data_IF_192750910200
#
_entry.id   IF_192750910200
#
_cell.length_a   1.000
_cell.length_b   1.000
_cell.length_c   1.000
_cell.angle_alpha   90.00
_cell.angle_beta   90.00
_cell.angle_gamma   90.00
#
_symmetry.space_group_name_H-M   'P 1'
#
loop_
_entity.id
_entity.type
_entity.pdbx_description
1 polymer ?
#
# COMPACT_ATOMS: atom_id res chain seq x y z
N UNK A 1 19.01 13.62 -6.88
CA UNK A 1 19.91 12.17 -6.51
C UNK A 1 18.86 11.38 -6.50
N UNK A 2 19.32 10.37 -7.30
CA UNK A 2 18.37 8.89 -7.59
C UNK A 2 17.40 8.18 -6.70
N UNK A 3 16.46 8.09 -7.01
CA UNK A 3 16.06 6.97 -5.37
C UNK A 3 15.21 5.32 -5.98
N UNK A 4 15.25 4.61 -5.31
CA UNK A 4 14.47 3.01 -5.76
C UNK A 4 13.57 3.09 -7.51
N UNK A 5 12.80 3.86 -7.04
CA UNK A 5 11.63 3.96 -8.54
C UNK A 5 12.81 4.58 -9.57
N UNK A 6 13.54 5.40 -9.73
CA UNK A 6 14.01 6.25 -10.55
C UNK A 6 15.10 5.63 -11.01
N UNK A 7 15.86 4.47 -9.93
CA UNK A 7 17.26 3.85 -10.45
C UNK A 7 17.08 2.30 -10.50
N UNK A 8 15.90 2.18 -10.05
CA UNK A 8 15.94 0.54 -9.92
C UNK A 8 14.46 -0.01 -10.75
N UNK A 9 12.81 0.71 -10.56
CA UNK A 9 11.80 0.36 -10.82
C UNK A 9 12.13 0.80 -12.93
N UNK A 10 11.99 1.64 -12.88
CA UNK A 10 11.85 2.25 -14.21
C UNK A 10 13.17 1.64 -15.07
N UNK A 11 14.22 1.37 -14.79
CA UNK A 11 15.06 0.35 -15.46
C UNK A 11 14.50 -0.71 -15.75
N UNK A 12 13.58 -1.52 -14.59
CA UNK A 12 12.79 -2.81 -14.77
C UNK A 12 12.47 -3.08 -16.04
N UNK A 13 12.49 -4.21 -16.99
CA UNK A 13 11.76 -4.42 -18.23
C UNK A 13 10.56 -4.83 -18.18
N UNK A 14 10.02 -5.16 -16.72
CA UNK A 14 8.52 -4.90 -16.34
C UNK A 14 8.05 -3.93 -16.41
N UNK A 15 8.75 -2.76 -15.90
CA UNK A 15 7.89 -1.29 -15.73
C UNK A 15 6.88 -0.89 -16.32
N UNK A 16 6.58 -1.54 -17.68
CA UNK A 16 5.22 -1.12 -18.46
C UNK A 16 4.54 -2.26 -18.54
N UNK A 17 4.28 -3.47 -18.08
CA UNK A 17 3.89 -4.80 -18.23
C UNK A 17 2.76 -4.75 -17.95
N UNK A 18 1.53 -5.19 -18.17
CA UNK A 18 0.41 -5.40 -18.10
C UNK A 18 0.34 -6.87 -16.66
N UNK A 19 0.49 -7.52 -16.86
CA UNK A 19 0.93 -8.54 -15.87
C UNK A 19 0.90 -8.23 -14.47
N UNK A 20 0.30 -8.85 -13.57
CA UNK A 20 0.51 -8.82 -12.34
C UNK A 20 2.17 -8.75 -11.91
N UNK A 21 2.43 -8.15 -10.72
CA UNK A 21 3.64 -8.52 -10.29
C UNK A 21 4.01 -8.82 -8.99
N UNK A 22 4.38 -9.93 -8.69
CA UNK A 22 4.28 -10.26 -6.95
C UNK A 22 5.74 -10.23 -6.68
N UNK A 23 6.75 -9.89 -7.18
CA UNK A 23 8.42 -9.83 -7.04
C UNK A 23 8.39 -8.74 -6.36
N UNK A 24 8.70 -9.55 -4.76
CA UNK A 24 8.96 -8.28 -3.91
C UNK A 24 10.88 -7.63 -4.12
N UNK A 25 11.45 -8.31 -5.65
CA UNK A 25 12.24 -7.34 -5.75
C UNK A 25 11.84 -5.90 -6.32
N UNK A 26 11.11 -5.86 -6.65
CA UNK A 26 10.22 -3.92 -6.78
C UNK A 26 9.38 -3.51 -5.83
N UNK A 27 9.86 -4.37 -4.68
CA UNK A 27 9.88 -2.96 -3.33
C UNK A 27 11.06 -2.48 -3.09
N UNK A 28 10.80 -1.31 -2.73
CA UNK A 28 11.70 -0.07 -2.28
C UNK A 28 12.56 -0.87 -0.78
N UNK A 29 13.77 -1.36 -0.35
CA UNK A 29 14.08 -1.59 0.16
C UNK A 29 13.64 -1.99 1.62
N UNK A 30 13.57 -0.65 2.02
CA UNK A 30 12.31 -0.62 3.96
C UNK A 30 11.13 -1.40 3.60
N UNK A 31 10.45 -0.77 2.54
CA UNK A 31 8.48 -1.69 2.36
C UNK A 31 8.90 -2.97 1.99
N UNK A 32 10.29 -3.37 1.66
CA UNK A 32 9.93 -5.08 1.36
C UNK A 32 10.67 -5.65 2.77
N UNK A 33 11.62 -5.37 3.56
CA UNK A 33 11.95 -5.73 4.79
C UNK A 33 10.21 -5.81 5.63
N UNK A 34 9.88 -4.63 5.63
CA UNK A 34 8.25 -4.39 6.58
C UNK A 34 7.28 -5.14 5.99
N UNK A 35 7.29 -5.47 4.47
CA UNK A 35 6.05 -6.31 4.18
C UNK A 35 6.63 -7.74 4.86
N UNK A 36 7.33 -8.39 4.24
CA UNK A 36 8.56 -9.59 4.97
C UNK A 36 8.25 -9.65 6.19
N UNK A 37 8.34 -8.70 7.40
CA UNK A 37 7.99 -8.82 8.82
C UNK A 37 6.39 -9.53 8.86
N UNK A 38 5.57 -8.51 8.24
CA UNK A 38 4.34 -8.76 8.46
C UNK A 38 3.45 -10.04 7.96
N UNK A 39 5.01 -11.05 6.45
CA UNK A 39 4.38 -12.30 6.16
C UNK A 39 4.91 -12.82 7.54
N UNK A 40 5.91 -12.82 7.77
CA UNK A 40 6.71 -14.17 8.88
C UNK A 40 5.56 -13.91 10.06
N UNK A 41 5.53 -12.82 10.87
CA UNK A 41 4.33 -12.42 11.78
C UNK A 41 3.03 -13.47 11.25
N UNK A 42 2.23 -13.12 10.14
CA UNK A 42 0.72 -13.81 9.98
C UNK A 42 1.28 -15.12 9.77
N UNK A 43 2.62 -15.35 9.57
CA UNK A 43 2.71 -17.34 9.78
C UNK A 43 2.80 -17.47 11.43
N UNK A 44 3.87 -17.08 12.13
CA UNK A 44 4.16 -17.35 13.59
C UNK A 44 1.86 -17.06 14.08
N UNK A 45 1.58 -16.31 13.91
CA UNK A 45 0.24 -16.76 13.83
C UNK A 45 -1.25 -17.64 13.62
N UNK A 46 -0.16 -18.49 12.69
CA UNK A 46 -0.66 -19.96 12.00
C UNK A 46 -1.71 -19.29 10.89
N UNK A 47 -1.38 -17.63 10.27
CA UNK A 47 -2.53 -17.43 9.47
C UNK A 47 -1.63 -17.63 7.74
N UNK A 48 -1.95 -18.46 6.98
CA UNK A 48 -1.45 -18.56 5.29
C UNK A 48 -1.55 -17.08 4.84
N UNK A 49 -0.75 -16.40 4.15
CA UNK A 49 -0.78 -15.35 3.68
C UNK A 49 0.34 -15.65 2.89
N UNK A 50 -0.01 -14.79 1.73
CA UNK A 50 0.84 -14.26 0.06
C UNK A 50 1.04 -13.30 -0.23
N UNK A 51 2.13 -12.61 -0.76
CA UNK A 51 2.48 -10.98 -1.63
C UNK A 51 1.68 -11.69 -2.98
N UNK A 52 0.44 -10.68 -3.11
CA UNK A 52 -0.20 -11.32 -4.11
C UNK A 52 0.22 -10.15 -5.37
N UNK A 53 0.17 -8.92 -4.80
CA UNK A 53 1.08 -7.70 -5.99
C UNK A 53 1.86 -6.67 -5.15
N UNK A 54 2.70 -6.79 -5.70
CA UNK A 54 4.14 -5.44 -5.08
C UNK A 54 4.16 -4.33 -6.18
N UNK A 55 4.94 -4.03 -7.51
CA UNK A 55 4.71 -3.24 -8.39
C UNK A 55 3.11 -3.30 -9.49
N UNK A 56 2.84 -2.12 -9.52
CA UNK A 56 2.04 -2.44 -10.93
C UNK A 56 2.20 -0.98 -11.91
N UNK A 57 1.85 -0.98 -12.92
CA UNK A 57 2.91 -0.58 -14.20
C UNK A 57 1.07 0.47 -14.57
N UNK A 58 1.23 1.34 -15.10
CA UNK A 58 0.20 2.09 -15.81
C UNK A 58 -0.67 0.74 -16.66
N UNK A 59 -0.10 0.34 -17.17
CA UNK A 59 -0.84 -0.34 -18.33
C UNK A 59 -1.51 -1.56 -17.41
N UNK A 60 -0.80 -2.37 -16.17
CA UNK A 60 -1.98 -3.18 -15.47
C UNK A 60 -3.15 -2.64 -14.89
N UNK A 61 -2.82 -1.35 -14.33
CA UNK A 61 -3.77 -0.12 -13.67
C UNK A 61 -5.26 -0.11 -14.52
N UNK A 62 -4.80 0.45 -16.12
CA UNK A 62 -5.95 0.47 -17.06
C UNK A 62 -6.60 -0.75 -17.32
N UNK A 63 -5.80 -2.32 -17.41
CA UNK A 63 -6.26 -3.53 -17.46
C UNK A 63 -7.31 -3.38 -15.96
N UNK A 64 -6.97 -3.38 -15.42
CA UNK A 64 -8.16 -3.47 -13.64
C UNK A 64 -8.81 -3.00 -14.09
N UNK A 65 -8.63 -1.45 -14.54
CA UNK A 65 -10.25 -0.64 -14.85
C UNK A 65 -10.95 -0.86 -15.81
N UNK A 66 -10.60 -1.38 -16.50
CA UNK A 66 -11.03 -1.77 -17.94
C UNK A 66 -11.85 -3.15 -17.19
N UNK A 67 -11.72 -3.99 -16.53
CA UNK A 67 -12.66 -4.98 -16.35
C UNK A 67 -13.02 -4.98 -14.72
N UNK A 68 -13.18 -4.00 -14.78
CA UNK A 68 -14.22 -3.13 -13.51
C UNK A 68 -13.54 -3.94 -12.06
N UNK A 69 -12.21 -4.09 -12.07
CA UNK A 69 -11.41 -4.45 -10.91
C UNK A 69 -10.91 -3.64 -9.60
N UNK A 70 -10.98 -2.09 -10.49
CA UNK A 70 -10.58 -0.92 -10.04
C UNK A 70 -11.54 0.00 -10.45
N UNK A 71 -11.81 1.33 -9.38
CA UNK A 71 -12.16 2.86 -9.82
C UNK A 71 -11.27 3.36 -10.09
N UNK A 72 -9.99 3.23 -10.08
CA UNK A 72 -8.78 3.96 -10.51
C UNK A 72 -8.14 3.76 -11.79
N UNK A 73 -8.32 5.05 -12.19
CA UNK A 73 -7.74 4.90 -14.00
C UNK A 73 -5.86 4.99 -13.99
N UNK A 74 -5.46 5.23 -12.66
CA UNK A 74 -3.97 5.63 -12.62
C UNK A 74 -3.47 5.42 -11.76
N UNK A 75 -2.51 4.50 -11.93
CA UNK A 75 -1.35 4.05 -10.67
C UNK A 75 -1.33 4.50 -9.42
N UNK A 76 -1.53 4.39 -7.99
CA UNK A 76 -1.10 5.07 -6.64
C UNK A 76 0.63 4.57 -6.36
N UNK A 77 0.13 4.26 -5.88
CA UNK A 77 1.79 4.00 -4.49
C UNK A 77 2.58 2.54 -4.89
N UNK A 78 1.82 1.75 -5.33
CA UNK A 78 2.22 0.65 -6.13
C UNK A 78 3.54 1.27 -7.35
N UNK A 79 3.27 1.94 -7.63
CA UNK A 79 4.02 2.37 -9.21
C UNK A 79 5.46 2.50 -8.59
N UNK A 80 5.24 3.16 -7.30
CA UNK A 80 6.87 3.98 -6.89
C UNK A 80 7.09 2.24 -5.64
N UNK A 81 7.14 1.48 -5.61
CA UNK A 81 7.53 -0.05 -5.01
C UNK A 81 7.38 0.58 -3.48
N UNK A 82 6.29 1.39 -3.32
CA UNK A 82 6.27 1.51 -1.85
C UNK A 82 4.49 0.93 -1.39
N UNK A 83 3.85 0.31 -2.10
CA UNK A 83 2.82 -0.44 -2.01
C UNK A 83 2.88 -2.39 -1.92
N UNK A 84 2.02 -2.53 -1.45
CA UNK A 84 2.37 -4.77 -1.53
C UNK A 84 0.50 -4.78 -0.92
N UNK A 85 0.13 -5.56 -1.89
CA UNK A 85 -1.47 -6.39 -1.79
C UNK A 85 -0.97 -7.92 -0.94
N UNK A 86 -1.39 -7.72 0.23
CA UNK A 86 -1.15 -9.18 0.84
C UNK A 86 -2.77 -10.11 0.89
N UNK A 87 -2.69 -10.85 0.36
CA UNK A 87 -3.61 -12.29 0.62
C UNK A 87 -4.25 -13.42 1.20
N UNK A 88 -4.96 -14.10 1.66
CA UNK A 88 -4.96 -15.02 2.24
C UNK A 88 -4.77 -16.56 1.46
N UNK A 89 -4.07 -17.88 2.38
CA UNK A 89 -4.26 -18.30 1.45
C UNK A 89 -5.34 -19.56 1.63
N UNK A 90 -5.96 -19.81 1.34
CA UNK A 90 -7.03 -21.11 1.42
C UNK A 90 -7.13 -22.14 0.98
N UNK A 91 -6.95 -22.93 1.08
CA UNK A 91 -6.94 -24.36 0.34
C UNK A 91 -5.72 -24.31 -0.77
N UNK A 92 -4.44 -23.42 -0.57
CA UNK A 92 -3.20 -23.38 -1.49
C UNK A 92 -3.48 -22.46 -2.77
N UNK A 93 -4.64 -21.59 -3.00
CA UNK A 93 -5.01 -20.64 -3.23
C UNK A 93 -5.24 -19.04 -2.82
N UNK A 94 -4.94 -17.80 -3.79
CA UNK A 94 -5.23 -16.88 -2.93
C UNK A 94 -6.65 -16.12 -2.78
N UNK A 95 -7.28 -15.70 -1.49
CA UNK A 95 -8.17 -15.13 -1.18
C UNK A 95 -8.69 -13.84 -0.40
N UNK A 96 -9.37 -13.41 -0.64
CA UNK A 96 -9.68 -12.11 -0.59
C UNK A 96 -10.93 -11.95 0.21
N UNK A 97 -11.42 -13.36 1.12
CA UNK A 97 -12.52 -13.73 2.06
C UNK A 97 -12.23 -13.74 3.43
N UNK A 98 -12.87 -12.78 4.50
CA UNK A 98 -12.73 -13.27 5.81
C UNK A 98 -12.19 -11.71 6.46
N UNK A 99 -11.70 -12.27 7.66
CA UNK A 99 -11.36 -10.76 8.35
C UNK A 99 -9.55 -10.45 7.98
N UNK A 100 -9.73 -9.47 7.72
CA UNK A 100 -8.49 -9.12 7.39
C UNK A 100 -7.84 -7.69 8.60
N UNK A 101 -8.53 -8.20 9.73
CA UNK A 101 -7.87 -7.08 11.26
C UNK A 101 -6.29 -7.25 11.41
N UNK A 102 -6.39 -9.10 11.34
CA UNK A 102 -4.94 -9.28 11.74
C UNK A 102 -3.81 -8.45 11.06
N UNK A 103 -4.04 -8.08 9.68
CA UNK A 103 -2.92 -7.15 8.48
C UNK A 103 -2.64 -5.62 9.11
N UNK A 104 -4.11 -5.35 9.32
CA UNK A 104 -4.07 -3.59 10.20
C UNK A 104 -3.40 -3.72 11.34
N UNK A 105 -3.31 -4.87 11.99
CA UNK A 105 -2.18 -4.60 13.68
C UNK A 105 -0.80 -4.92 12.99
N UNK A 106 -0.43 -5.87 12.02
CA UNK A 106 0.77 -6.24 12.18
C UNK A 106 1.27 -4.75 10.90
N UNK A 107 0.84 -4.62 10.29
CA UNK A 107 0.97 -3.37 8.82
C UNK A 107 1.02 -2.13 10.16
N UNK A 108 0.30 -1.82 11.04
CA UNK A 108 0.47 -1.11 12.09
C UNK A 108 2.06 -1.13 13.04
N UNK A 109 2.36 -2.46 13.65
CA UNK A 109 3.16 -3.07 14.30
C UNK A 109 4.36 -2.80 13.39
N UNK A 110 4.48 -2.77 11.97
CA UNK A 110 6.17 -2.95 11.04
C UNK A 110 5.91 -1.32 10.52
N UNK A 111 4.93 -0.51 10.73
CA UNK A 111 4.85 1.16 10.63
C UNK A 111 4.60 1.12 8.78
N UNK A 112 3.85 0.05 8.59
CA UNK A 112 2.82 0.66 7.42
C UNK A 112 1.96 1.31 6.89
N UNK A 113 1.04 2.21 6.37
CA UNK A 113 -0.28 2.31 6.83
C UNK A 113 -0.99 0.97 5.79
N UNK A 114 -1.98 1.18 6.67
CA UNK A 114 -3.44 -0.50 6.20
C UNK A 114 -4.40 0.32 5.60
N UNK A 115 -5.12 -0.59 4.52
CA UNK A 115 -5.99 0.16 3.10
C UNK A 115 -7.89 -0.23 3.73
N UNK A 116 -7.30 -1.39 4.57
CA UNK A 116 -8.64 -1.44 5.92
C UNK A 116 -8.76 -0.21 6.75
N UNK A 117 -8.26 0.66 6.67
CA UNK A 117 -8.12 1.75 8.00
C UNK A 117 -9.40 2.87 6.77
N UNK A 118 -9.02 2.92 5.42
CA UNK A 118 -9.34 4.32 4.65
C UNK A 118 -11.53 3.89 5.16
N UNK A 119 -11.74 5.51 5.05
CA UNK A 119 -12.71 5.14 5.23
C UNK A 119 -13.70 5.33 7.10
N UNK A 120 -12.69 4.93 7.76
CA UNK A 120 -12.74 5.27 9.22
C UNK A 120 -12.79 6.56 9.83
N UNK A 121 -13.87 6.86 10.51
CA UNK A 121 -13.93 7.90 11.55
C UNK A 121 -12.53 9.13 11.63
N UNK A 122 -12.06 9.94 10.42
CA UNK A 122 -10.78 10.65 10.58
C UNK A 122 -10.00 10.55 9.29
N UNK A 123 -10.25 9.37 8.36
CA UNK A 123 -9.91 8.91 7.18
C UNK A 123 -11.17 8.64 6.22
N UNK A 124 -12.12 9.60 5.92
CA UNK A 124 -12.77 9.66 4.76
C UNK A 124 -12.18 8.96 3.72
N UNK A 125 -13.32 8.00 3.13
CA UNK A 125 -12.52 7.33 2.38
C UNK A 125 -13.77 6.69 2.21
N UNK A 126 -14.32 6.33 0.41
CA UNK A 126 -15.53 5.86 0.14
C UNK A 126 -15.08 4.35 -0.06
N UNK A 127 -13.86 4.05 -0.34
CA UNK A 127 -12.89 3.10 -0.66
C UNK A 127 -12.47 2.12 0.55
N UNK A 128 -12.59 0.95 0.81
CA UNK A 128 -11.83 0.11 2.02
C UNK A 128 -10.81 -0.73 0.88
N UNK A 129 -9.79 -0.88 1.28
CA UNK A 129 -8.76 -1.98 0.64
C UNK A 129 -8.29 -3.09 1.85
N UNK A 130 -8.98 -4.36 2.50
CA UNK A 130 -8.02 -4.73 3.41
C UNK A 130 -6.58 -5.82 3.00
N UNK A 131 -6.85 -5.96 2.24
CA UNK A 131 -4.89 -6.29 1.51
C UNK A 131 -4.03 -5.66 0.88
N UNK A 132 -4.41 -4.12 1.22
CA UNK A 132 -3.34 -2.84 0.70
C UNK A 132 -2.65 -2.74 1.97
N UNK A 133 -1.17 -2.89 1.91
CA UNK A 133 -0.39 -2.30 2.67
C UNK A 133 0.18 -1.04 1.58
N UNK A 134 1.07 0.31 2.83
CA UNK A 134 1.72 0.84 1.86
C UNK A 134 2.56 2.08 2.98
N UNK A 135 3.85 2.13 2.58
CA UNK A 135 4.61 3.10 2.77
C UNK A 135 4.79 4.78 2.74
N UNK A 136 3.73 5.15 2.39
CA UNK A 136 3.16 6.59 2.16
C UNK A 136 2.26 6.92 2.87
N UNK A 137 2.05 8.57 3.58
CA UNK A 137 0.55 8.35 3.71
C UNK A 137 -0.18 8.68 2.42
N UNK A 138 -1.53 9.16 2.80
CA UNK A 138 -2.24 9.44 1.90
C UNK A 138 -2.28 11.09 1.59
N UNK A 139 -1.51 12.34 2.68
CA UNK A 139 -1.33 13.14 2.20
C UNK A 139 0.07 13.51 1.66
N UNK A 140 0.80 12.33 1.69
CA UNK A 140 1.92 12.68 0.96
C UNK A 140 1.75 11.81 -0.56
N UNK A 141 1.03 11.46 -0.68
CA UNK A 141 0.70 11.01 -1.85
C UNK A 141 0.82 12.16 -3.60
N UNK A 142 0.01 13.00 -2.94
CA UNK A 142 0.36 14.19 -4.15
C UNK A 142 1.61 14.74 -4.15
N UNK A 143 2.56 14.71 -3.31
CA UNK A 143 4.17 15.13 -3.00
C UNK A 143 4.96 13.77 -3.61
N UNK A 144 4.48 12.78 -3.91
CA UNK A 144 5.42 11.59 -4.18
C UNK A 144 4.82 11.15 -5.73
N UNK A 145 3.62 11.86 -6.64
CA UNK A 145 3.16 11.39 -7.70
C UNK A 145 3.86 12.43 -8.39
N UNK A 146 4.01 13.87 -7.64
CA UNK A 146 4.45 15.29 -8.34
C UNK A 146 6.02 14.52 -8.51
N UNK A 147 6.80 13.79 -7.68
CA UNK A 147 8.35 13.68 -7.88
C UNK A 147 9.17 14.55 -6.74
N UNK A 148 8.20 15.20 -5.47
CA UNK A 148 9.11 16.14 -4.50
C UNK A 148 9.18 15.58 -3.31
N UNK A 149 8.79 14.51 -3.61
CA UNK A 149 8.67 13.49 -2.22
C UNK A 149 8.71 11.87 -2.71
N UNK A 150 10.06 11.32 -1.54
CA UNK A 150 10.41 9.88 -2.00
C UNK A 150 10.72 9.43 -1.01
N UNK A 151 9.90 8.63 0.07
CA UNK A 151 10.55 8.21 1.75
C UNK A 151 11.91 7.68 2.00
N UNK A 152 12.98 8.46 2.64
CA UNK A 152 14.05 7.57 3.25
C UNK A 152 14.14 6.63 4.28
N UNK A 153 15.42 6.25 4.27
CA UNK A 153 14.95 4.85 5.30
C UNK A 153 14.37 5.14 6.38
N UNK A 154 14.61 6.06 7.08
CA UNK A 154 13.96 6.78 8.69
C UNK A 154 12.56 6.95 8.14
N UNK A 155 11.84 7.41 7.23
CA UNK A 155 10.67 7.80 6.95
C UNK A 155 9.71 6.69 7.94
N UNK A 156 8.95 7.46 8.77
CA UNK A 156 7.62 6.25 9.16
C UNK A 156 6.72 6.78 8.73
N UNK A 157 5.40 6.95 8.36
CA UNK A 157 3.75 6.89 8.05
C UNK A 157 3.13 7.51 9.56
N UNK A 158 3.26 7.17 10.51
CA UNK A 158 2.90 7.09 11.72
C UNK A 158 3.27 8.29 12.37
N UNK A 159 4.44 8.53 12.20
CA UNK A 159 5.27 10.17 12.91
C UNK A 159 5.32 11.17 11.13
N UNK A 160 4.82 10.66 10.15
CA UNK A 160 5.02 12.30 9.52
C UNK A 160 3.66 13.17 9.87
N UNK A 161 4.33 14.57 10.08
CA UNK A 161 3.64 15.47 10.69
C UNK A 161 2.22 15.89 9.47
N UNK A 162 2.59 15.53 8.37
CA UNK A 162 1.37 15.87 7.73
C UNK A 162 0.27 14.57 7.63
N UNK A 163 0.72 13.35 7.69
CA UNK A 163 -0.62 12.37 8.65
C UNK A 163 -1.26 12.79 9.82
N UNK A 164 -0.13 13.24 10.95
CA UNK A 164 -0.94 13.70 11.86
C UNK A 164 -1.75 15.27 11.68
N UNK A 165 -1.64 15.70 11.09
CA UNK A 165 -2.23 17.34 10.76
C UNK A 165 -3.35 16.84 9.79
N UNK A 166 -3.37 15.98 8.88
CA UNK A 166 -4.64 15.19 8.02
C UNK A 166 -5.97 14.97 9.10
N UNK A 167 -5.16 13.91 9.61
CA UNK A 167 -6.02 13.38 10.39
C UNK A 167 -6.51 14.36 11.55
N UNK A 168 -5.92 14.83 12.58
CA UNK A 168 -6.71 16.02 13.69
C UNK A 168 -7.46 16.70 12.60
N UNK A 169 -7.36 17.51 11.13
CA UNK A 169 -8.42 18.27 10.48
C UNK A 169 -9.69 17.09 10.00
N UNK A 170 -9.54 16.23 9.66
CA UNK A 170 -10.38 14.94 9.35
C UNK A 170 -11.53 15.28 10.56
N UNK A 171 -11.11 15.00 12.14
CA UNK A 171 -11.58 14.65 12.89
C UNK A 171 -12.56 16.28 13.66
N UNK A 172 -11.64 17.38 13.71
CA UNK A 172 -12.51 18.14 13.24
C UNK A 172 -13.81 18.50 12.29
N UNK A 173 -13.84 18.70 11.18
CA UNK A 173 -14.67 18.14 10.51
C UNK A 173 -16.12 17.56 10.76
N UNK A 174 -15.56 16.06 11.35
CA UNK A 174 -16.63 15.55 11.57
C UNK A 174 -17.83 15.50 13.16
N UNK A 175 -16.76 16.51 14.06
CA UNK A 175 -17.12 17.03 15.26
C UNK A 175 -17.92 18.25 14.92
N UNK A 176 -17.66 19.18 13.79
CA UNK A 176 -19.16 19.98 12.93
C UNK A 176 -20.17 19.91 12.63
N UNK A 177 -19.88 18.27 11.94
CA UNK A 177 -21.15 17.82 11.39
C UNK A 177 -22.07 17.43 12.05
N UNK A 178 -21.96 17.08 13.33
CA UNK A 178 -22.90 16.45 14.25
C UNK A 178 -23.27 17.13 15.30
#
# INVERSE_FOLDING_TARGET
MGNFFSDVILNDPRSNSPNRISDVALLEPVTRQLVQQIVDAAQQMGIQVMVFETYRSQARQQELFNNGATKLRTVGVHRYGLACDIVRVVGGEPSWKGDFSFLGQLAQSAGLIWGGDWGHPGIPSDFVDSVHVQRCTVAQQGALFAGTFYPDAAYNPYTDGQHILFAAAQARRTATAG
#
